data_IF_874438529417
#
_entry.id   IF_874438529417
#
_cell.length_a   1.000
_cell.length_b   1.000
_cell.length_c   1.000
_cell.angle_alpha   90.00
_cell.angle_beta   90.00
_cell.angle_gamma   90.00
#
_symmetry.space_group_name_H-M   'P 1'
#
loop_
_entity.id
_entity.type
_entity.pdbx_description
1 polymer ?
#
# COMPACT_ATOMS: atom_id res chain seq x y z
N UNK A 1 -16.94 -48.15 -9.45
CA UNK A 1 -15.20 -47.33 -8.52
C UNK A 1 -14.97 -46.23 -9.80
N UNK A 2 -15.74 -46.10 -10.61
CA UNK A 2 -15.11 -44.89 -11.92
C UNK A 2 -15.65 -43.43 -11.84
N UNK A 3 -16.82 -43.75 -10.44
CA UNK A 3 -17.86 -42.41 -10.01
C UNK A 3 -16.82 -41.85 -8.85
N UNK A 4 -16.04 -42.95 -7.88
CA UNK A 4 -15.62 -41.83 -6.93
C UNK A 4 -14.12 -41.23 -7.43
N UNK A 5 -13.03 -41.76 -8.46
CA UNK A 5 -12.15 -41.30 -8.93
C UNK A 5 -12.68 -39.08 -9.43
N UNK A 6 -13.94 -39.57 -10.02
CA UNK A 6 -14.34 -38.51 -10.55
C UNK A 6 -14.80 -36.95 -9.32
N UNK A 7 -15.57 -37.79 -8.49
CA UNK A 7 -15.97 -37.05 -7.34
C UNK A 7 -14.07 -36.32 -7.00
N UNK A 8 -13.40 -37.09 -6.08
CA UNK A 8 -12.26 -36.85 -5.55
C UNK A 8 -11.56 -35.82 -6.53
N UNK A 9 -11.30 -35.88 -8.55
CA UNK A 9 -10.88 -34.91 -9.00
C UNK A 9 -11.54 -33.73 -9.10
N UNK A 10 -12.69 -33.65 -8.94
CA UNK A 10 -13.43 -32.19 -8.88
C UNK A 10 -13.47 -32.05 -7.55
N UNK A 11 -13.20 -32.43 -6.43
CA UNK A 11 -13.20 -31.37 -5.00
C UNK A 11 -11.32 -31.08 -5.25
N UNK A 12 -10.79 -31.67 -5.55
CA UNK A 12 -9.11 -30.92 -5.76
C UNK A 12 -9.47 -29.87 -6.76
N UNK A 13 -9.99 -29.71 -7.42
CA UNK A 13 -10.17 -28.49 -8.55
C UNK A 13 -10.95 -27.55 -7.83
N UNK A 14 -11.80 -27.87 -7.15
CA UNK A 14 -12.26 -26.53 -6.51
C UNK A 14 -11.60 -25.94 -5.50
N UNK A 15 -10.93 -26.98 -4.72
CA UNK A 15 -9.76 -26.63 -3.63
C UNK A 15 -8.43 -25.76 -4.39
N UNK A 16 -8.43 -25.87 -5.26
CA UNK A 16 -7.42 -24.93 -5.93
C UNK A 16 -7.67 -23.78 -6.24
N UNK A 17 -8.95 -23.88 -7.11
CA UNK A 17 -9.74 -22.64 -7.71
C UNK A 17 -10.10 -22.07 -6.22
N UNK A 18 -10.45 -22.05 -5.18
CA UNK A 18 -10.46 -21.60 -3.99
C UNK A 18 -9.11 -20.77 -3.45
N UNK A 19 -8.10 -21.65 -3.40
CA UNK A 19 -6.79 -20.87 -3.14
C UNK A 19 -6.17 -19.97 -4.02
N UNK A 20 -6.70 -20.18 -5.21
CA UNK A 20 -6.16 -19.29 -6.03
C UNK A 20 -6.91 -18.09 -5.78
N UNK A 21 -8.34 -17.99 -5.84
CA UNK A 21 -9.11 -16.80 -5.47
C UNK A 21 -8.51 -16.10 -4.37
N UNK A 22 -8.25 -16.98 -3.55
CA UNK A 22 -7.71 -16.16 -1.77
C UNK A 22 -6.58 -15.54 -2.33
N UNK A 23 -5.53 -16.25 -2.58
CA UNK A 23 -4.33 -15.55 -3.09
C UNK A 23 -4.14 -14.43 -4.07
N UNK A 24 -5.30 -14.34 -5.64
CA UNK A 24 -5.24 -13.06 -6.08
C UNK A 24 -5.72 -12.15 -4.85
N UNK A 25 -6.43 -11.90 -4.43
CA UNK A 25 -7.72 -11.19 -3.58
C UNK A 25 -6.34 -10.68 -2.87
N UNK A 26 -5.38 -11.27 -2.03
CA UNK A 26 -4.42 -10.62 -0.86
C UNK A 26 -3.04 -10.08 -2.12
N UNK A 27 -3.05 -10.26 -3.28
CA UNK A 27 -1.97 -9.72 -4.60
C UNK A 27 -3.05 -8.59 -5.06
N UNK A 28 -4.23 -8.60 -4.99
CA UNK A 28 -4.85 -7.02 -5.58
C UNK A 28 -5.14 -6.12 -4.52
N UNK A 29 -5.19 -6.09 -2.60
CA UNK A 29 -5.13 -5.54 -2.10
C UNK A 29 -3.85 -4.79 -2.03
N UNK A 30 -2.58 -5.48 -1.96
CA UNK A 30 -1.24 -5.27 -1.81
C UNK A 30 -0.97 -3.85 -3.53
N UNK A 31 -1.34 -4.55 -4.16
CA UNK A 31 -1.23 -3.98 -5.28
C UNK A 31 -1.67 -2.41 -5.56
N UNK A 32 -2.76 -2.98 -4.88
CA UNK A 32 -3.83 -1.17 -4.77
C UNK A 32 -3.15 -0.46 -3.85
N UNK A 33 -2.69 -0.78 -2.62
CA UNK A 33 -2.34 0.26 -1.87
C UNK A 33 -0.80 0.83 -2.46
N UNK A 34 -0.10 0.07 -3.20
CA UNK A 34 1.48 0.27 -3.83
C UNK A 34 0.76 1.28 -4.84
N UNK A 35 -0.17 1.27 -5.75
CA UNK A 35 -0.64 2.10 -6.79
C UNK A 35 -1.30 3.35 -6.29
N UNK A 36 -1.85 3.12 -5.01
CA UNK A 36 -2.51 4.44 -4.68
C UNK A 36 -1.60 5.62 -3.33
N UNK A 37 -0.41 5.06 -3.11
CA UNK A 37 0.57 5.60 -2.34
C UNK A 37 1.96 6.31 -2.47
N UNK A 38 2.24 4.72 -3.18
CA UNK A 38 3.90 4.48 -3.71
C UNK A 38 4.60 5.26 -4.87
N UNK A 39 5.40 5.95 -4.00
CA UNK A 39 6.25 7.13 -5.06
C UNK A 39 7.72 6.22 -4.91
N UNK A 40 8.27 6.08 -5.95
CA UNK A 40 9.53 5.16 -6.50
C UNK A 40 10.70 6.54 -5.75
N UNK A 41 11.66 5.70 -5.18
CA UNK A 41 12.64 6.62 -4.86
C UNK A 41 13.91 6.48 -6.21
N UNK A 42 13.62 6.30 -7.18
CA UNK A 42 14.70 5.98 -8.87
C UNK A 42 14.26 7.55 -9.47
N UNK A 43 13.10 7.65 -9.15
CA UNK A 43 13.08 9.60 -9.35
C UNK A 43 13.30 10.32 -8.57
N UNK A 44 13.29 11.17 -8.98
CA UNK A 44 13.44 12.71 -7.41
C UNK A 44 12.08 13.17 -6.72
N UNK A 45 12.37 12.95 -5.99
CA UNK A 45 11.08 13.47 -4.68
C UNK A 45 10.21 14.55 -5.41
N UNK A 46 11.12 15.86 -5.74
CA UNK A 46 10.99 17.01 -6.51
C UNK A 46 9.72 17.04 -7.58
N UNK A 47 10.29 15.97 -8.07
CA UNK A 47 9.51 15.54 -10.19
C UNK A 47 8.10 15.21 -9.66
N UNK A 48 7.85 14.67 -8.45
CA UNK A 48 6.16 13.82 -8.35
C UNK A 48 5.77 15.29 -7.89
N UNK A 49 4.47 15.53 -9.15
CA UNK A 49 3.45 16.50 -8.86
C UNK A 49 1.99 15.97 -8.40
N UNK A 50 1.78 16.77 -7.39
CA UNK A 50 -0.10 16.10 -7.46
C UNK A 50 -1.40 16.05 -8.83
N UNK A 51 -1.35 17.06 -9.02
CA UNK A 51 -1.99 17.05 -10.60
C UNK A 51 -1.79 15.68 -11.40
N UNK A 52 -0.64 15.63 -11.37
CA UNK A 52 0.00 14.12 -12.34
C UNK A 52 -0.46 12.78 -11.78
N UNK A 53 -0.22 13.12 -10.69
CA UNK A 53 -0.43 11.15 -9.55
C UNK A 53 -2.15 11.07 -9.62
N UNK A 54 -2.71 12.43 -9.06
CA UNK A 54 -3.78 12.35 -8.31
C UNK A 54 -5.01 11.58 -10.04
N UNK A 55 -4.56 12.87 -11.29
CA UNK A 55 -4.96 12.03 -12.64
C UNK A 55 -4.97 10.83 -12.88
N UNK A 56 -3.50 10.28 -12.78
CA UNK A 56 -3.10 9.02 -13.68
C UNK A 56 -3.44 8.03 -12.41
N UNK A 57 -3.47 7.76 -10.80
CA UNK A 57 -4.19 7.27 -9.97
C UNK A 57 -5.78 7.19 -9.90
N UNK A 58 -6.77 7.49 -11.14
CA UNK A 58 -7.79 7.60 -10.87
C UNK A 58 -8.63 8.21 -9.36
N UNK A 59 -7.61 9.23 -8.33
CA UNK A 59 -7.30 9.59 -7.57
C UNK A 59 -8.04 10.92 -7.32
N UNK A 60 -8.89 11.84 -8.47
CA UNK A 60 -8.89 13.30 -8.45
C UNK A 60 -10.60 13.10 -8.06
N UNK A 61 -11.15 12.19 -7.46
CA UNK A 61 -12.15 12.61 -6.29
C UNK A 61 -12.37 11.87 -4.94
N UNK A 62 -10.42 12.33 -4.49
CA UNK A 62 -10.75 12.41 -3.51
C UNK A 62 -10.21 14.14 -2.84
N UNK A 63 -10.60 14.53 -2.03
CA UNK A 63 -9.80 16.45 -1.28
C UNK A 63 -9.03 15.74 -0.82
N UNK A 64 -8.39 15.36 -0.40
CA UNK A 64 -7.19 14.47 0.16
C UNK A 64 -6.57 13.54 0.16
N UNK A 65 -5.53 13.12 -0.30
CA UNK A 65 -4.67 11.55 -0.54
C UNK A 65 -3.13 12.12 -0.28
N UNK A 66 -2.36 11.21 0.42
CA UNK A 66 -1.01 10.76 0.46
C UNK A 66 -0.15 10.05 0.16
N UNK A 67 1.04 10.41 -0.53
CA UNK A 67 1.71 9.54 -1.09
C UNK A 67 2.76 9.39 -0.04
N UNK A 68 3.69 8.25 -0.58
CA UNK A 68 4.94 8.11 0.64
C UNK A 68 6.54 7.47 -0.63
N UNK A 69 7.15 8.33 -0.10
CA UNK A 69 8.60 8.25 -0.67
C UNK A 69 9.28 7.60 -0.52
N UNK A 70 9.41 6.12 -0.79
CA UNK A 70 10.23 5.10 0.06
C UNK A 70 10.01 3.62 -1.16
N UNK A 71 11.11 2.97 -0.59
CA UNK A 71 11.93 1.87 -1.74
C UNK A 71 10.67 0.75 -1.43
N UNK A 72 9.61 0.31 -2.45
CA UNK A 72 8.77 -1.10 -2.19
C UNK A 72 9.42 -2.19 -1.19
N UNK A 73 10.51 -2.39 -1.30
CA UNK A 73 11.36 -3.31 -0.34
C UNK A 73 11.30 -2.70 1.07
N UNK A 74 11.10 -1.71 1.62
CA UNK A 74 11.70 -1.59 2.90
C UNK A 74 9.27 -1.37 3.41
N UNK A 75 8.64 -0.86 2.06
CA UNK A 75 7.09 -1.21 2.25
C UNK A 75 6.74 -2.30 2.69
N UNK A 76 7.65 -3.59 2.42
CA UNK A 76 7.29 -4.62 2.12
C UNK A 76 7.76 -5.27 3.64
N UNK A 77 8.51 -4.70 4.43
CA UNK A 77 9.39 -5.37 5.58
C UNK A 77 8.54 -4.59 6.81
N UNK A 78 7.92 -3.41 6.32
CA UNK A 78 7.47 -2.93 7.82
C UNK A 78 6.78 -3.92 8.38
N UNK A 79 5.70 -4.79 7.65
CA UNK A 79 4.69 -5.94 8.56
C UNK A 79 6.01 -6.82 9.27
N UNK A 80 6.95 -7.09 8.78
CA UNK A 80 7.93 -8.03 9.17
C UNK A 80 8.51 -7.78 10.52
N UNK A 81 7.97 -9.14 11.20
CA UNK A 81 8.70 -9.05 12.46
C UNK A 81 10.28 -9.28 12.76
N UNK A 82 10.79 -8.69 13.93
CA UNK A 82 12.64 -8.97 14.10
C UNK A 82 12.59 -10.30 14.41
N UNK A 83 11.40 -11.16 14.85
CA UNK A 83 12.01 -12.74 14.65
C UNK A 83 11.55 -13.05 13.27
N UNK A 84 12.14 -14.23 13.08
CA UNK A 84 12.83 -14.98 12.02
C UNK A 84 11.31 -15.09 11.13
N UNK A 85 10.94 -15.00 9.62
CA UNK A 85 10.34 -16.05 8.96
C UNK A 85 8.33 -15.24 9.45
N UNK A 86 8.34 -14.30 10.70
CA UNK A 86 7.30 -14.38 11.11
C UNK A 86 6.72 -12.63 10.77
N UNK A 87 5.34 -12.57 10.28
CA UNK A 87 4.83 -11.13 10.03
C UNK A 87 3.70 -10.64 10.91
N UNK A 88 3.71 -9.20 11.46
CA UNK A 88 2.31 -8.68 11.79
C UNK A 88 1.56 -8.93 11.12
N UNK A 89 0.29 -9.14 12.03
CA UNK A 89 -0.97 -9.48 10.93
C UNK A 89 -2.43 -8.67 11.70
N UNK A 90 -2.99 -8.29 11.12
CA UNK A 90 -4.38 -7.57 11.29
C UNK A 90 -3.91 -6.69 12.67
N UNK A 91 -2.97 -6.08 12.46
CA UNK A 91 -2.19 -5.12 13.45
C UNK A 91 -1.63 -3.46 12.98
N UNK A 92 -1.46 -2.31 14.21
CA UNK A 92 -0.68 -1.31 13.22
C UNK A 92 0.53 -1.42 13.92
N UNK A 93 1.65 -0.47 12.96
CA UNK A 93 2.78 -0.90 12.98
C UNK A 93 3.31 0.54 12.87
N UNK A 94 4.04 1.17 13.82
CA UNK A 94 4.78 2.62 13.46
C UNK A 94 6.07 2.18 12.43
N UNK A 95 6.07 2.69 11.26
CA UNK A 95 7.77 3.00 10.56
C UNK A 95 8.64 3.29 11.75
N UNK A 96 9.77 2.35 11.61
CA UNK A 96 10.96 3.05 12.13
C UNK A 96 11.45 4.30 12.29
N UNK A 97 11.24 4.91 10.89
CA UNK A 97 12.71 6.05 10.46
C UNK A 97 11.26 6.59 10.00
N UNK A 98 11.12 8.02 9.67
CA UNK A 98 11.10 8.75 8.96
C UNK A 98 10.56 8.85 7.62
N UNK A 99 9.64 9.12 6.89
CA UNK A 99 9.28 8.79 5.90
C UNK A 99 8.89 10.56 4.70
N UNK A 100 9.57 10.53 3.95
CA UNK A 100 9.24 11.58 2.87
C UNK A 100 7.79 11.40 2.79
N UNK A 101 6.91 12.29 3.03
CA UNK A 101 5.84 11.95 2.11
C UNK A 101 5.12 13.38 1.39
N UNK A 102 4.28 13.22 0.36
CA UNK A 102 3.78 13.85 -0.45
C UNK A 102 2.22 14.10 -0.27
N UNK A 103 1.75 15.31 0.10
CA UNK A 103 0.23 15.21 0.54
C UNK A 103 -0.80 16.07 -0.74
N UNK A 104 -1.76 15.72 -1.33
CA UNK A 104 -1.99 16.64 -2.30
C UNK A 104 -3.40 17.05 -1.77
N UNK A 105 -3.83 18.51 -1.19
CA UNK A 105 -5.21 18.56 -1.11
C UNK A 105 -5.86 18.92 -2.27
N UNK A 106 -7.08 19.25 -2.16
CA UNK A 106 -7.53 19.94 -3.88
C UNK A 106 -8.28 20.92 -3.28
N UNK A 107 -7.77 21.88 -4.40
CA UNK A 107 -8.30 23.63 -4.27
C UNK A 107 -9.20 23.89 -5.97
N UNK A 108 -9.41 25.19 -5.70
CA UNK A 108 -10.54 25.22 -7.12
C UNK A 108 -9.73 25.07 -8.15
N UNK A 109 -10.63 24.88 -9.14
CA UNK A 109 -10.04 24.42 -10.68
C UNK A 109 -9.46 23.43 -11.04
N UNK A 110 -9.96 22.18 -10.06
CA UNK A 110 -9.12 20.55 -10.21
C UNK A 110 -7.71 20.92 -10.10
N UNK A 111 -7.31 21.97 -9.23
CA UNK A 111 -5.66 22.16 -9.09
C UNK A 111 -5.71 21.45 -7.24
N UNK A 112 -4.42 20.68 -7.51
CA UNK A 112 -4.00 20.44 -5.90
C UNK A 112 -2.98 21.21 -5.32
N UNK A 113 -3.14 21.71 -4.13
CA UNK A 113 -1.67 21.81 -3.36
C UNK A 113 -1.12 20.64 -2.72
N UNK A 114 0.07 20.89 -3.25
CA UNK A 114 1.50 20.35 -2.48
C UNK A 114 1.79 20.11 -1.09
N UNK A 115 2.14 19.38 -0.21
CA UNK A 115 2.46 19.95 0.84
C UNK A 115 3.71 18.39 1.02
N UNK A 116 4.75 18.96 1.59
CA UNK A 116 5.86 17.69 1.28
C UNK A 116 6.53 17.72 2.47
N UNK A 117 6.95 16.46 3.25
CA UNK A 117 7.24 16.42 4.64
C UNK A 117 7.86 15.18 4.84
N UNK A 118 8.69 15.48 5.93
CA UNK A 118 8.95 14.05 6.80
C UNK A 118 8.38 14.34 7.97
N UNK A 119 7.53 12.61 7.71
CA UNK A 119 6.29 12.32 8.99
C UNK A 119 7.31 10.82 9.27
N UNK A 120 6.45 10.13 10.73
CA UNK A 120 6.08 8.97 11.17
C UNK A 120 4.91 8.55 10.96
N UNK A 121 5.36 7.58 10.29
CA UNK A 121 3.49 6.80 9.85
C UNK A 121 3.67 5.70 10.15
N UNK A 122 2.10 5.47 10.45
CA UNK A 122 1.52 3.86 11.07
C UNK A 122 0.60 3.35 10.10
N UNK A 123 1.25 2.39 9.89
CA UNK A 123 0.74 1.20 8.87
C UNK A 123 -0.31 0.25 9.33
N UNK A 124 -1.02 0.11 8.78
CA UNK A 124 -2.09 -1.52 9.07
C UNK A 124 -1.46 -2.48 8.36
N UNK A 125 -1.23 -3.78 9.45
CA UNK A 125 -0.75 -4.52 8.23
C UNK A 125 -1.97 -5.69 8.27
N UNK A 126 -2.30 -6.19 7.02
CA UNK A 126 -3.42 -7.27 7.34
C UNK A 126 -3.25 -8.61 7.60
N UNK A 127 -4.32 -8.91 7.71
CA UNK A 127 -4.15 -10.47 7.94
C UNK A 127 -3.24 -11.56 7.13
N UNK A 128 -2.97 -11.04 6.01
CA UNK A 128 -1.82 -11.77 5.25
C UNK A 128 -0.30 -11.42 5.79
N UNK A 129 0.22 -10.31 6.29
CA UNK A 129 0.76 -9.71 7.00
C UNK A 129 1.49 -8.77 6.28
N UNK A 130 0.76 -8.06 4.98
CA UNK A 130 1.45 -7.05 4.18
C UNK A 130 0.17 -5.50 4.41
N UNK A 131 1.39 -4.59 4.26
CA UNK A 131 0.74 -3.47 4.65
C UNK A 131 -0.55 -2.89 3.50
N UNK A 132 -1.82 -2.62 3.66
CA UNK A 132 -2.61 -2.43 3.16
C UNK A 132 -3.30 -1.02 3.17
N UNK A 133 -2.49 -0.48 4.64
CA UNK A 133 -3.16 0.94 4.63
C UNK A 133 -2.67 1.89 5.36
N UNK A 134 -2.59 3.30 5.35
CA UNK A 134 -1.95 4.35 6.12
C UNK A 134 -3.12 4.45 7.29
N UNK A 135 -2.45 4.71 8.65
CA UNK A 135 -3.47 4.50 9.90
C UNK A 135 -3.51 5.86 10.01
N UNK A 136 -1.89 6.21 10.84
CA UNK A 136 -1.78 7.43 11.18
C UNK A 136 -0.48 8.56 10.90
N UNK A 137 -0.65 9.56 10.61
CA UNK A 137 0.71 10.17 10.14
C UNK A 137 0.84 11.54 11.56
N UNK A 138 2.19 11.65 11.88
CA UNK A 138 3.07 12.22 13.15
C UNK A 138 3.91 13.26 12.25
N UNK A 139 3.84 14.50 11.69
CA UNK A 139 4.51 15.62 11.25
C UNK A 139 5.57 16.07 11.75
N UNK A 140 7.00 15.54 10.98
CA UNK A 140 8.09 15.75 11.88
C UNK A 140 8.32 17.54 11.36
N UNK A 141 8.38 17.41 10.81
CA UNK A 141 9.35 19.10 9.49
C UNK A 141 8.34 19.07 8.34
N UNK A 142 8.72 20.10 7.82
CA UNK A 142 8.04 20.07 6.55
C UNK A 142 8.98 20.55 6.00
N UNK A 143 9.08 19.61 4.86
CA UNK A 143 10.38 20.11 3.49
C UNK A 143 9.86 21.30 2.34
N UNK A 144 10.74 22.18 2.39
CA UNK A 144 10.59 23.44 1.51
C UNK A 144 11.41 22.44 -0.07
N UNK A 145 11.15 22.92 -1.12
CA UNK A 145 11.93 22.75 -2.31
C UNK A 145 12.49 23.92 -2.53
#
# INVERSE_FOLDING_TARGET
MASSLKVWVTLLALLCLQCSLLLHSENISRRKFMEEHHLSPSQDFASYKCNNLMKKGNLSHKPSHMFIYISWYKIEHICVSSKWNDRYRNTYIWAQRPIKTLTCHWEKLNNYRETRSYSHIQFHCSMDGYVDNIEDVKLIKPLFN
#
